data_IF_579388918928
#
_entry.id   IF_579388918928
#
_cell.length_a   1.000
_cell.length_b   1.000
_cell.length_c   1.000
_cell.angle_alpha   90.00
_cell.angle_beta   90.00
_cell.angle_gamma   90.00
#
_symmetry.space_group_name_H-M   'P 1'
#
loop_
_entity.id
_entity.type
_entity.pdbx_description
1 polymer ?
#
# COMPACT_ATOMS: atom_id res chain seq x y z
N UNK A 1 -1.21 -24.23 101.24
CA UNK A 1 -1.43 -23.48 102.53
C UNK A 1 -1.53 -21.68 102.02
N UNK A 2 -2.68 -21.39 102.73
CA UNK A 2 -2.92 -19.65 102.91
C UNK A 2 -3.12 -19.00 101.54
N UNK A 3 -4.12 -18.70 101.33
CA UNK A 3 -5.22 -17.38 100.39
C UNK A 3 -4.16 -16.16 101.45
N UNK A 4 -4.19 -14.81 100.67
CA UNK A 4 -5.08 -13.83 100.78
C UNK A 4 -4.97 -12.73 100.11
N UNK A 5 -5.81 -11.95 99.59
CA UNK A 5 -6.15 -10.29 99.78
C UNK A 5 -5.07 -9.45 99.25
N UNK A 6 -4.71 -8.30 98.09
CA UNK A 6 -6.08 -7.64 97.89
C UNK A 6 -5.14 -6.19 97.89
N UNK A 7 -5.53 -5.67 96.47
CA UNK A 7 -6.02 -3.81 97.00
C UNK A 7 -5.97 -3.38 95.67
N UNK A 8 -6.94 -2.78 94.89
CA UNK A 8 -7.64 -1.82 94.33
C UNK A 8 -7.33 -0.44 95.03
N UNK A 9 -7.67 0.97 94.54
CA UNK A 9 -8.10 1.32 93.15
C UNK A 9 -7.06 2.68 92.94
N UNK A 10 -7.36 3.50 92.04
CA UNK A 10 -7.74 3.91 91.25
C UNK A 10 -7.23 5.40 90.74
N UNK A 11 -7.51 5.85 89.31
CA UNK A 11 -7.76 7.10 89.16
C UNK A 11 -8.50 7.39 87.76
N UNK A 12 -9.36 8.15 87.26
CA UNK A 12 -9.92 8.75 86.27
C UNK A 12 -9.61 10.06 85.86
N UNK A 13 -9.14 9.96 83.90
CA UNK A 13 -10.31 11.09 83.79
C UNK A 13 -9.43 11.21 81.72
N UNK A 14 -9.90 10.61 80.94
CA UNK A 14 -11.20 11.83 80.29
C UNK A 14 -10.26 12.51 79.51
N UNK A 15 -10.64 12.11 78.00
CA UNK A 15 -10.66 13.07 77.12
C UNK A 15 -9.32 13.45 76.10
N UNK A 16 -9.63 13.18 75.07
CA UNK A 16 -10.09 13.84 73.41
C UNK A 16 -9.87 12.95 72.39
N UNK A 17 -11.18 12.87 71.80
CA UNK A 17 -11.49 12.33 70.61
C UNK A 17 -10.54 12.59 69.55
N UNK A 18 -10.93 11.88 68.35
CA UNK A 18 -10.88 11.94 67.16
C UNK A 18 -10.22 10.72 66.36
N UNK A 19 -11.03 10.67 65.40
CA UNK A 19 -10.62 9.84 64.16
C UNK A 19 -10.13 8.58 64.31
N UNK A 20 -11.57 7.33 64.10
CA UNK A 20 -11.38 5.89 63.63
C UNK A 20 -11.90 6.38 61.99
N UNK A 21 -11.57 5.98 61.55
CA UNK A 21 -11.21 4.76 60.32
C UNK A 21 -10.67 4.85 59.26
N UNK A 22 -10.42 3.60 58.67
CA UNK A 22 -9.49 3.44 56.88
C UNK A 22 -8.40 2.70 57.23
N UNK A 23 -8.47 1.41 58.20
CA UNK A 23 -7.25 0.21 58.10
C UNK A 23 -8.00 -1.09 57.68
N UNK A 24 -8.52 -1.11 56.71
CA UNK A 24 -8.78 -2.54 56.06
C UNK A 24 -9.19 -2.10 54.62
N UNK A 25 -8.12 -2.67 53.64
CA UNK A 25 -8.75 -2.56 52.70
C UNK A 25 -7.68 -2.16 51.46
N UNK A 26 -6.61 -2.46 52.05
CA UNK A 26 -4.82 -2.14 51.14
C UNK A 26 -4.74 -3.25 50.24
N UNK A 27 -4.87 -4.42 50.33
CA UNK A 27 -3.61 -5.92 50.02
C UNK A 27 -4.79 -6.49 48.78
N UNK A 28 -5.38 -5.69 48.24
CA UNK A 28 -6.08 -6.59 47.01
C UNK A 28 -6.39 -6.10 45.53
N UNK A 29 -5.58 -5.42 45.66
CA UNK A 29 -5.60 -4.50 44.43
C UNK A 29 -3.80 -4.42 43.98
N UNK A 30 -3.46 -5.37 44.08
CA UNK A 30 -2.51 -5.60 43.46
C UNK A 30 -1.87 -6.34 41.84
N UNK A 31 -2.56 -6.56 40.90
CA UNK A 31 -2.40 -7.53 40.25
C UNK A 31 -3.51 -7.96 38.97
N UNK A 32 -4.05 -6.61 38.61
CA UNK A 32 -3.82 -6.41 37.26
C UNK A 32 -2.83 -5.62 36.55
N UNK A 33 -2.11 -6.28 36.50
CA UNK A 33 -1.18 -6.37 35.03
C UNK A 33 -2.04 -6.14 33.59
N UNK A 34 -1.92 -5.08 33.05
CA UNK A 34 -2.82 -4.59 31.95
C UNK A 34 -2.13 -5.97 31.21
N UNK A 35 -2.51 -7.09 30.95
CA UNK A 35 -2.72 -7.96 29.53
C UNK A 35 -2.99 -6.96 28.59
N UNK A 36 -2.19 -5.76 27.82
CA UNK A 36 -2.88 -5.48 26.62
C UNK A 36 -2.87 -6.51 25.80
N UNK A 37 -3.50 -7.59 25.60
CA UNK A 37 -3.92 -7.95 24.42
C UNK A 37 -3.92 -6.95 22.90
N UNK A 38 -3.20 -6.99 22.70
CA UNK A 38 -2.58 -6.19 21.11
C UNK A 38 -3.60 -7.38 20.10
N UNK A 39 -4.67 -7.36 20.21
CA UNK A 39 -5.54 -7.70 19.10
C UNK A 39 -4.99 -7.44 17.87
N UNK A 40 -3.70 -7.94 17.06
CA UNK A 40 -3.39 -7.86 15.94
C UNK A 40 -4.45 -7.69 15.23
N UNK A 41 -4.77 -6.80 14.67
CA UNK A 41 -5.63 -6.82 13.44
C UNK A 41 -4.99 -7.72 12.53
N UNK A 42 -5.84 -8.43 11.45
CA UNK A 42 -5.25 -9.26 10.25
C UNK A 42 -5.36 -7.87 9.46
N UNK A 43 -4.29 -8.42 9.13
CA UNK A 43 -4.00 -7.45 7.64
C UNK A 43 -4.49 -7.39 6.51
N UNK A 44 -5.14 -6.39 6.06
CA UNK A 44 -6.12 -6.23 5.66
C UNK A 44 -6.36 -6.68 4.56
N UNK A 45 -7.10 -7.17 3.70
CA UNK A 45 -7.19 -8.54 1.83
C UNK A 45 -6.64 -7.19 0.82
N UNK A 46 -6.00 -8.28 0.41
CA UNK A 46 -5.72 -7.46 -1.28
C UNK A 46 -7.08 -7.34 -1.97
N UNK A 47 -6.95 -6.32 -2.61
CA UNK A 47 -7.87 -5.68 -3.10
C UNK A 47 -7.82 -5.71 -4.60
N UNK A 48 -8.76 -6.07 -5.63
CA UNK A 48 -9.28 -6.24 -6.97
C UNK A 48 -9.73 -5.23 -7.44
N UNK A 49 -9.54 -5.01 -9.30
CA UNK A 49 -10.63 -4.65 -9.87
C UNK A 49 -11.53 -5.55 -10.67
N UNK A 50 -12.63 -5.57 -10.09
CA UNK A 50 -13.81 -6.42 -10.83
C UNK A 50 -13.86 -6.49 -12.41
N UNK A 51 -13.81 -7.55 -13.24
CA UNK A 51 -13.67 -7.44 -14.64
C UNK A 51 -14.80 -6.81 -15.10
N UNK A 52 -15.21 -5.81 -16.02
CA UNK A 52 -15.97 -5.60 -16.72
C UNK A 52 -17.00 -4.44 -16.03
N UNK A 53 -16.80 -4.40 -14.62
CA UNK A 53 -17.44 -3.33 -13.84
C UNK A 53 -16.23 -2.17 -12.86
N UNK A 54 -15.10 -2.88 -13.06
CA UNK A 54 -14.07 -1.89 -12.05
C UNK A 54 -14.53 -1.69 -10.74
N UNK A 55 -15.39 -2.10 -10.10
CA UNK A 55 -15.16 -2.48 -8.78
C UNK A 55 -14.16 -2.87 -7.78
N UNK A 56 -14.16 -2.23 -6.53
CA UNK A 56 -13.02 -2.72 -5.81
C UNK A 56 -13.86 -4.24 -5.30
N UNK A 57 -13.09 -5.44 -5.15
CA UNK A 57 -13.50 -6.17 -4.92
C UNK A 57 -12.35 -7.19 -4.35
N UNK A 58 -13.05 -8.22 -2.97
CA UNK A 58 -11.59 -9.05 -2.82
C UNK A 58 -11.39 -10.21 -3.31
N UNK A 59 -12.56 -10.63 -4.22
CA UNK A 59 -12.62 -11.52 -5.00
C UNK A 59 -13.45 -11.70 -6.22
N UNK A 60 -13.20 -12.85 -7.28
CA UNK A 60 -14.61 -12.07 -8.37
C UNK A 60 -14.38 -13.42 -9.15
N UNK A 61 -15.37 -14.03 -9.56
CA UNK A 61 -15.44 -14.98 -10.65
C UNK A 61 -15.11 -14.60 -12.50
N UNK A 62 -14.29 -14.99 -13.05
CA UNK A 62 -14.47 -14.92 -14.27
C UNK A 62 -14.01 -15.99 -15.82
N UNK A 63 -14.85 -16.12 -16.76
CA UNK A 63 -14.85 -16.75 -17.55
C UNK A 63 -13.77 -16.75 -18.54
N UNK A 64 -12.60 -18.01 -19.18
CA UNK A 64 -11.33 -17.52 -19.45
C UNK A 64 -11.63 -18.72 -20.60
N UNK A 65 -11.33 -18.29 -22.00
CA UNK A 65 -11.17 -19.35 -23.00
C UNK A 65 -10.32 -20.20 -23.27
N UNK A 66 -9.73 -21.25 -23.26
CA UNK A 66 -9.06 -22.33 -23.11
C UNK A 66 -8.78 -23.22 -24.40
N UNK A 67 -9.66 -23.05 -25.13
CA UNK A 67 -10.03 -22.74 -26.86
C UNK A 67 -11.11 -22.13 -27.23
N UNK A 68 -11.04 -22.26 -28.81
CA UNK A 68 -11.93 -21.70 -29.48
C UNK A 68 -13.46 -21.70 -28.83
N UNK A 69 -13.79 -22.80 -28.81
CA UNK A 69 -15.15 -23.28 -28.02
C UNK A 69 -15.31 -23.68 -26.29
N UNK A 70 -14.23 -23.48 -25.90
CA UNK A 70 -14.08 -23.84 -24.71
C UNK A 70 -13.57 -22.67 -23.70
N UNK A 71 -14.53 -22.58 -22.46
CA UNK A 71 -14.52 -21.71 -21.71
C UNK A 71 -14.26 -22.46 -20.08
N UNK A 72 -13.42 -22.32 -19.51
CA UNK A 72 -13.65 -22.39 -17.98
C UNK A 72 -13.59 -21.24 -16.95
N UNK A 73 -14.23 -21.01 -15.94
CA UNK A 73 -14.31 -20.19 -14.97
C UNK A 73 -13.46 -20.62 -14.17
N UNK A 74 -13.04 -19.32 -13.55
CA UNK A 74 -12.03 -19.24 -12.47
C UNK A 74 -12.21 -18.28 -11.31
N UNK A 75 -12.40 -18.43 -9.53
CA UNK A 75 -12.38 -17.93 -8.61
C UNK A 75 -10.48 -17.00 -8.41
N UNK A 76 -10.85 -15.77 -8.70
CA UNK A 76 -9.43 -15.14 -8.27
C UNK A 76 -10.05 -14.25 -7.06
N UNK A 77 -8.69 -15.01 -5.74
CA UNK A 77 -7.46 -15.51 -6.20
C UNK A 77 -7.18 -17.21 -6.00
N UNK A 78 -8.27 -17.54 -5.32
CA UNK A 78 -8.12 -18.69 -5.05
C UNK A 78 -7.31 -19.88 -6.33
N UNK A 79 -7.66 -19.77 -7.42
CA UNK A 79 -7.25 -20.31 -9.22
C UNK A 79 -6.15 -19.56 -9.40
N UNK A 80 -5.35 -18.82 -8.85
CA UNK A 80 -4.35 -18.11 -9.48
C UNK A 80 -2.91 -18.72 -9.80
N UNK A 81 -3.02 -20.22 -9.13
CA UNK A 81 -1.71 -20.93 -9.37
C UNK A 81 -1.84 -21.87 -11.10
N UNK A 82 -3.63 -21.95 -10.94
CA UNK A 82 -4.26 -22.23 -12.58
C UNK A 82 -3.38 -21.40 -13.46
N UNK A 83 -4.08 -20.03 -12.91
CA UNK A 83 -4.12 -19.16 -14.67
C UNK A 83 -2.61 -19.07 -14.25
N UNK A 84 -1.35 -18.87 -13.98
CA UNK A 84 0.06 -18.56 -13.77
C UNK A 84 0.40 -19.76 -14.75
N UNK A 85 -0.04 -21.22 -14.37
CA UNK A 85 0.51 -21.75 -15.11
C UNK A 85 -0.30 -22.12 -16.01
N UNK A 86 -1.13 -22.08 -16.71
CA UNK A 86 -1.87 -21.83 -17.84
C UNK A 86 -1.15 -20.47 -19.13
N UNK A 87 -0.68 -19.30 -18.41
CA UNK A 87 0.07 -17.95 -19.09
C UNK A 87 1.27 -18.15 -19.18
N UNK A 88 1.74 -18.62 -18.49
CA UNK A 88 3.17 -19.15 -17.84
C UNK A 88 3.83 -20.01 -19.39
N UNK A 89 3.41 -21.02 -19.45
CA UNK A 89 3.26 -22.44 -20.41
C UNK A 89 2.16 -22.20 -21.72
N UNK A 90 1.71 -20.71 -21.85
CA UNK A 90 1.32 -20.08 -23.50
C UNK A 90 0.35 -21.00 -23.77
N UNK A 91 -0.38 -21.72 -22.94
CA UNK A 91 -1.80 -22.98 -23.15
C UNK A 91 -2.65 -21.40 -23.17
N UNK A 92 -2.91 -20.52 -22.82
CA UNK A 92 -4.20 -19.81 -22.71
C UNK A 92 -4.25 -19.38 -23.93
N UNK A 93 -5.45 -19.81 -24.19
CA UNK A 93 -6.37 -19.40 -25.96
C UNK A 93 -6.45 -17.82 -26.02
N UNK A 94 -5.93 -16.85 -26.99
CA UNK A 94 -6.30 -15.47 -26.74
C UNK A 94 -6.69 -14.96 -27.94
N UNK A 95 -7.59 -15.57 -28.56
CA UNK A 95 -8.32 -15.75 -29.60
C UNK A 95 -9.14 -14.04 -30.08
N UNK A 96 -9.70 -13.45 -29.05
CA UNK A 96 -10.05 -12.44 -29.69
C UNK A 96 -9.47 -10.99 -29.26
N UNK A 97 -9.78 -10.01 -29.24
CA UNK A 97 -9.28 -8.84 -28.24
C UNK A 97 -9.16 -8.80 -26.68
N UNK A 98 -10.59 -9.26 -26.72
CA UNK A 98 -11.87 -9.49 -25.37
C UNK A 98 -10.84 -10.10 -24.58
N UNK A 99 -10.64 -11.30 -24.84
CA UNK A 99 -9.98 -12.75 -24.43
C UNK A 99 -8.24 -12.04 -24.29
N UNK A 100 -7.50 -11.51 -24.97
CA UNK A 100 -6.15 -10.83 -24.66
C UNK A 100 -5.95 -10.03 -23.19
N UNK A 101 -7.18 -9.31 -23.45
CA UNK A 101 -7.59 -8.22 -22.33
C UNK A 101 -7.93 -8.85 -21.24
N UNK A 102 -8.70 -9.24 -21.19
CA UNK A 102 -9.31 -10.65 -19.98
C UNK A 102 -8.09 -11.62 -19.56
N UNK A 103 -7.21 -12.19 -20.38
CA UNK A 103 -6.19 -13.00 -19.69
C UNK A 103 -4.94 -11.98 -18.99
N UNK A 104 -4.56 -11.18 -19.59
CA UNK A 104 -3.65 -9.95 -19.41
C UNK A 104 -3.80 -9.48 -17.87
N UNK A 105 -5.11 -8.74 -17.82
CA UNK A 105 -6.08 -8.79 -16.22
C UNK A 105 -5.52 -9.44 -15.22
N UNK A 106 -6.15 -10.75 -15.67
CA UNK A 106 -6.19 -12.10 -14.57
C UNK A 106 -4.84 -12.58 -14.40
N UNK A 107 -3.77 -12.87 -15.28
CA UNK A 107 -2.62 -12.93 -14.93
C UNK A 107 -2.23 -11.88 -14.13
N UNK A 108 -1.96 -10.50 -14.77
CA UNK A 108 -1.44 -8.94 -13.56
C UNK A 108 -1.77 -9.34 -12.18
N UNK A 109 -3.24 -9.57 -12.27
CA UNK A 109 -3.91 -9.79 -10.98
C UNK A 109 -3.44 -10.73 -9.68
N UNK A 110 -3.56 -11.98 -10.51
CA UNK A 110 -2.53 -13.11 -9.78
C UNK A 110 -1.13 -13.40 -9.19
N UNK A 111 -0.52 -11.88 -10.43
CA UNK A 111 1.05 -12.05 -10.32
C UNK A 111 1.16 -11.25 -8.91
N UNK A 112 0.14 -10.40 -8.60
CA UNK A 112 0.18 -8.88 -8.04
C UNK A 112 -0.19 -9.55 -6.29
N UNK A 113 -0.87 -10.48 -6.57
CA UNK A 113 -1.45 -11.17 -5.63
C UNK A 113 -0.52 -12.56 -4.93
N UNK A 114 0.36 -12.84 -6.01
CA UNK A 114 1.51 -13.99 -5.25
C UNK A 114 2.62 -12.87 -4.94
N UNK A 115 2.98 -11.36 -5.55
CA UNK A 115 3.80 -10.94 -4.68
C UNK A 115 3.05 -10.21 -3.17
N UNK A 116 2.05 -9.78 -3.22
CA UNK A 116 1.64 -9.73 -1.77
C UNK A 116 1.85 -10.68 -0.72
N UNK A 117 1.69 -11.96 -1.19
CA UNK A 117 1.74 -12.98 0.01
C UNK A 117 2.75 -14.56 -0.54
N UNK A 118 4.40 -13.51 -0.71
CA UNK A 118 5.51 -13.71 -1.18
C UNK A 118 5.80 -14.74 0.33
N UNK A 119 5.71 -13.79 1.25
CA UNK A 119 6.09 -14.27 2.97
C UNK A 119 4.63 -14.13 3.69
N UNK A 120 5.19 -15.47 4.48
CA UNK A 120 3.75 -15.12 5.43
C UNK A 120 3.32 -14.36 6.07
N UNK A 121 2.65 -13.91 6.57
CA UNK A 121 1.83 -12.17 7.49
C UNK A 121 1.89 -12.81 9.15
N UNK A 122 2.74 -13.57 9.53
CA UNK A 122 3.02 -14.51 10.87
C UNK A 122 4.04 -13.51 11.22
N UNK A 123 3.45 -12.95 13.02
CA UNK A 123 4.63 -12.53 13.78
C UNK A 123 5.11 -11.30 13.11
N UNK A 124 4.85 -10.40 12.09
CA UNK A 124 5.42 -9.18 11.42
C UNK A 124 5.11 -8.05 12.66
N UNK A 125 6.08 -7.40 12.58
CA UNK A 125 5.87 -6.10 12.94
C UNK A 125 5.25 -4.86 12.28
N UNK A 126 4.46 -4.13 12.84
CA UNK A 126 3.18 -3.41 11.81
C UNK A 126 3.87 -1.43 12.38
N UNK A 127 4.93 -0.65 11.73
CA UNK A 127 4.98 0.03 11.91
C UNK A 127 4.78 1.28 11.50
N UNK A 128 3.68 1.12 9.93
CA UNK A 128 3.56 1.59 8.85
C UNK A 128 1.98 1.93 8.50
N UNK A 129 1.01 0.76 9.12
CA UNK A 129 -0.20 0.50 8.09
C UNK A 129 -1.29 1.83 9.05
N UNK A 130 -0.31 2.09 9.74
CA UNK A 130 -1.23 3.52 10.36
C UNK A 130 -1.32 5.05 10.12
N UNK A 131 -0.05 4.73 8.99
CA UNK A 131 0.52 6.05 8.56
C UNK A 131 -0.51 6.71 6.90
N UNK A 132 -1.10 7.86 7.64
CA UNK A 132 -1.68 8.50 6.69
C UNK A 132 -1.40 8.44 4.76
N UNK A 133 -1.12 7.78 4.44
CA UNK A 133 -0.96 7.72 3.29
C UNK A 133 -2.10 8.22 2.02
N UNK A 134 -3.10 9.18 2.28
CA UNK A 134 -3.90 9.63 1.85
C UNK A 134 -3.70 11.22 1.76
N UNK A 135 -2.87 11.65 3.00
CA UNK A 135 -2.11 13.19 2.70
C UNK A 135 -1.19 13.36 3.05
N UNK A 136 -0.33 12.10 2.82
CA UNK A 136 0.57 12.39 2.49
C UNK A 136 1.56 13.38 1.79
N UNK A 137 2.80 13.48 2.71
CA UNK A 137 3.50 14.91 1.39
C UNK A 137 4.78 13.81 0.63
N UNK A 138 4.80 14.04 -0.86
CA UNK A 138 5.37 13.66 -1.83
C UNK A 138 7.17 13.36 -1.63
N UNK A 139 7.51 14.32 -0.55
CA UNK A 139 8.93 13.80 -0.23
C UNK A 139 9.22 12.61 0.62
N UNK A 140 8.23 12.61 1.48
CA UNK A 140 8.28 11.47 2.40
C UNK A 140 7.68 9.89 1.57
N UNK A 141 6.98 10.11 0.49
CA UNK A 141 6.86 8.92 -0.23
C UNK A 141 7.90 8.71 -1.43
N UNK A 142 9.15 9.40 -1.08
CA UNK A 142 10.12 9.08 -1.41
C UNK A 142 9.89 8.47 -3.12
N UNK A 143 8.82 9.61 -4.31
CA UNK A 143 8.57 9.28 -5.48
C UNK A 143 9.70 10.18 -6.13
N UNK A 144 10.22 9.18 -7.29
CA UNK A 144 10.51 9.05 -8.45
C UNK A 144 12.47 9.52 -7.94
N UNK A 145 13.25 8.96 -6.95
CA UNK A 145 14.65 9.27 -6.52
C UNK A 145 14.97 8.41 -7.65
N UNK A 146 14.67 7.67 -7.79
CA UNK A 146 15.39 6.44 -8.85
C UNK A 146 15.22 7.17 -10.28
N UNK A 147 14.39 8.38 -10.74
CA UNK A 147 14.14 8.79 -11.77
C UNK A 147 15.44 10.42 -12.19
N UNK A 148 15.29 10.48 -10.79
CA UNK A 148 16.01 11.80 -10.55
C UNK A 148 18.17 11.41 -11.05
N UNK A 149 17.98 10.32 -10.77
CA UNK A 149 20.07 10.08 -10.51
C UNK A 149 20.01 9.33 -12.33
N UNK A 150 19.30 9.53 -12.97
CA UNK A 150 19.48 9.57 -14.68
C UNK A 150 20.30 8.36 -15.13
N UNK A 151 20.04 7.24 -14.36
CA UNK A 151 20.51 5.61 -14.89
C UNK A 151 19.58 4.63 -15.56
N UNK A 152 19.76 5.12 -16.67
CA UNK A 152 18.90 4.42 -17.67
C UNK A 152 18.02 4.36 -18.06
N UNK A 153 17.22 5.03 -19.24
CA UNK A 153 16.27 3.83 -20.00
C UNK A 153 15.13 3.74 -19.45
N UNK A 154 14.87 3.34 -18.31
CA UNK A 154 13.64 3.00 -17.56
C UNK A 154 12.28 3.96 -18.03
N UNK A 155 11.29 3.22 -18.95
CA UNK A 155 10.40 3.71 -18.91
C UNK A 155 9.53 4.06 -17.96
N UNK A 156 9.75 3.44 -16.99
CA UNK A 156 8.78 3.75 -15.51
C UNK A 156 8.87 5.34 -15.31
N UNK A 157 9.92 6.03 -15.64
CA UNK A 157 9.54 7.18 -15.13
C UNK A 157 9.68 8.79 -17.02
N UNK A 158 9.03 7.50 -17.94
CA UNK A 158 8.44 8.34 -18.94
C UNK A 158 7.12 9.24 -18.38
N UNK A 159 6.74 8.12 -17.61
CA UNK A 159 5.07 9.77 -17.00
C UNK A 159 5.65 11.02 -16.30
N UNK A 160 6.62 10.61 -16.13
CA UNK A 160 6.88 11.90 -15.60
C UNK A 160 8.03 13.46 -16.54
N UNK A 161 8.34 12.43 -17.68
CA UNK A 161 8.71 13.47 -18.86
C UNK A 161 7.95 13.95 -19.82
N UNK A 162 6.65 13.48 -19.62
CA UNK A 162 5.40 14.00 -20.25
C UNK A 162 5.18 15.05 -19.99
N UNK A 163 5.68 15.72 -20.87
CA UNK A 163 4.94 17.00 -21.24
C UNK A 163 3.84 16.79 -21.97
N UNK A 164 2.35 17.71 -21.62
CA UNK A 164 1.39 17.61 -22.21
C UNK A 164 1.26 17.52 -23.36
N UNK A 165 1.36 17.45 -24.53
CA UNK A 165 1.79 18.41 -25.81
C UNK A 165 0.80 18.46 -26.35
N UNK A 166 -0.46 18.92 -25.42
CA UNK A 166 -2.19 18.73 -26.30
C UNK A 166 -2.88 20.27 -25.29
N UNK A 167 -1.99 20.39 -24.05
CA UNK A 167 -3.02 21.61 -23.55
C UNK A 167 -2.52 22.62 -24.02
N UNK A 168 -3.57 23.60 -24.85
CA UNK A 168 -3.26 24.85 -24.56
C UNK A 168 -2.30 25.62 -23.61
N UNK A 169 -1.62 26.38 -24.26
CA UNK A 169 -0.89 27.56 -22.63
C UNK A 169 -2.10 27.87 -22.15
N UNK A 170 -2.40 27.34 -21.10
CA UNK A 170 -3.29 28.27 -20.60
C UNK A 170 -2.46 29.39 -19.33
N UNK A 171 -2.61 30.27 -20.04
CA UNK A 171 -2.05 31.58 -18.78
C UNK A 171 -0.50 31.16 -18.24
N UNK A 172 0.11 32.08 -18.52
CA UNK A 172 1.18 32.15 -17.55
C UNK A 172 1.07 33.06 -16.20
N UNK A 173 0.82 32.49 -15.51
CA UNK A 173 0.78 32.50 -13.82
C UNK A 173 1.67 31.53 -13.79
N UNK A 174 3.27 32.48 -14.20
CA UNK A 174 4.70 31.45 -13.67
C UNK A 174 4.50 30.53 -11.96
N UNK A 175 3.41 29.93 -12.28
CA UNK A 175 3.73 28.94 -10.89
C UNK A 175 5.20 28.49 -10.83
N UNK A 176 5.88 29.05 -9.98
CA UNK A 176 7.36 28.51 -9.57
C UNK A 176 7.40 27.09 -8.99
N UNK A 177 7.89 26.20 -9.54
CA UNK A 177 8.21 24.90 -9.58
C UNK A 177 8.67 25.46 -7.63
N UNK A 178 8.09 24.70 -6.58
CA UNK A 178 8.40 24.22 -4.93
C UNK A 178 9.01 23.06 -5.12
N UNK A 179 9.74 22.57 -4.17
CA UNK A 179 10.62 21.82 -3.52
C UNK A 179 9.23 20.96 -3.16
N UNK A 180 9.53 19.29 -3.48
CA UNK A 180 8.51 17.91 -3.18
C UNK A 180 8.14 18.50 -1.67
N UNK A 181 8.89 18.88 -0.78
CA UNK A 181 8.46 18.93 1.03
C UNK A 181 7.15 20.02 0.87
N UNK A 182 6.47 20.94 -0.34
CA UNK A 182 5.54 21.56 0.20
C UNK A 182 4.36 20.68 -0.91
N UNK A 183 4.30 19.66 -1.43
CA UNK A 183 3.56 19.15 -2.53
C UNK A 183 2.92 17.91 -1.74
N UNK A 184 1.93 17.28 -1.56
CA UNK A 184 1.10 16.29 -0.72
C UNK A 184 -0.11 15.98 -1.38
N UNK A 185 -0.14 14.88 -1.20
CA UNK A 185 -1.94 14.32 -1.60
C UNK A 185 -2.84 14.79 -0.68
N UNK A 186 -4.24 15.20 -1.09
CA UNK A 186 -5.49 15.08 -0.74
C UNK A 186 -6.19 13.73 -0.52
N UNK A 187 -6.86 13.49 0.17
CA UNK A 187 -7.48 12.20 -0.06
C UNK A 187 -7.03 11.33 -1.39
N UNK A 188 -5.54 10.76 -1.13
CA UNK A 188 -5.31 10.29 -2.65
C UNK A 188 -4.92 10.85 -3.94
N UNK A 189 -5.25 12.22 -3.83
CA UNK A 189 -4.94 12.81 -5.07
C UNK A 189 -3.96 13.71 -5.09
N UNK A 190 -2.90 13.55 -6.12
CA UNK A 190 -1.67 15.26 -6.43
C UNK A 190 -2.70 16.62 -7.02
N UNK A 191 -2.34 17.24 -6.79
CA UNK A 191 -3.16 18.44 -7.48
C UNK A 191 -1.73 19.50 -8.11
N UNK A 192 -1.22 19.33 -9.40
CA UNK A 192 -0.15 19.73 -9.39
C UNK A 192 0.54 18.96 -10.53
N UNK A 193 1.95 19.06 -10.96
CA UNK A 193 2.84 18.31 -11.87
C UNK A 193 3.84 17.68 -10.99
N UNK A 194 4.41 16.89 -11.30
CA UNK A 194 6.06 16.62 -10.74
C UNK A 194 6.90 16.66 -12.22
N UNK A 195 7.80 17.54 -12.11
CA UNK A 195 9.09 17.82 -13.26
C UNK A 195 10.42 17.45 -12.46
N UNK A 196 10.90 16.63 -13.50
CA UNK A 196 12.52 16.09 -13.51
C UNK A 196 13.19 17.83 -14.44
N UNK A 197 14.27 17.98 -13.23
CA UNK A 197 15.10 18.94 -13.60
C UNK A 197 16.57 18.75 -13.50
N UNK A 198 17.07 17.93 -14.08
CA UNK A 198 18.90 17.53 -13.90
C UNK A 198 18.32 16.40 -12.74
N UNK A 199 18.82 16.29 -11.55
CA UNK A 199 19.26 14.86 -10.76
C UNK A 199 17.69 15.50 -9.17
N UNK A 200 17.34 16.49 -9.81
CA UNK A 200 16.00 16.78 -8.87
C UNK A 200 14.59 16.90 -9.29
N UNK A 201 13.78 16.07 -8.56
CA UNK A 201 12.34 16.03 -9.10
C UNK A 201 11.87 17.32 -8.43
N UNK A 202 11.10 18.14 -8.66
CA UNK A 202 10.29 19.32 -8.29
C UNK A 202 8.79 19.25 -8.38
N UNK A 203 7.98 19.75 -7.77
CA UNK A 203 6.75 19.58 -7.71
C UNK A 203 5.77 20.76 -8.07
N UNK A 204 5.42 21.01 -9.10
CA UNK A 204 4.20 22.14 -9.42
C UNK A 204 2.95 22.31 -9.22
N UNK A 205 2.72 22.84 -7.87
CA UNK A 205 1.12 22.75 -7.10
C UNK A 205 0.08 23.47 -8.19
N UNK A 206 -0.89 22.73 -8.39
CA UNK A 206 -1.70 23.37 -9.28
C UNK A 206 -3.40 23.00 -8.69
N UNK A 207 -3.86 23.87 -7.94
CA UNK A 207 -5.14 23.18 -7.10
C UNK A 207 -6.34 22.67 -8.26
N UNK A 208 -5.95 22.91 -9.45
CA UNK A 208 -7.24 22.43 -10.06
C UNK A 208 -7.10 21.53 -11.33
N UNK A 209 -5.80 21.13 -11.13
CA UNK A 209 -5.19 20.24 -12.24
C UNK A 209 -4.69 18.47 -11.53
N UNK A 210 -5.44 18.20 -11.17
CA UNK A 210 -5.43 16.68 -10.56
C UNK A 210 -4.46 15.60 -11.51
N UNK A 211 -3.38 15.09 -11.16
CA UNK A 211 -2.39 14.63 -12.19
C UNK A 211 -2.04 13.13 -11.88
N UNK A 212 -2.30 12.68 -10.03
CA UNK A 212 -1.55 11.38 -9.80
C UNK A 212 -3.01 10.96 -8.84
N UNK A 213 -3.32 9.70 -8.92
CA UNK A 213 -3.80 9.31 -8.21
C UNK A 213 -3.64 7.97 -7.61
N UNK A 214 -3.56 7.80 -6.22
CA UNK A 214 -3.38 6.61 -5.28
C UNK A 214 -4.42 5.66 -5.80
N UNK A 215 -4.85 4.83 -6.12
CA UNK A 215 -5.20 3.80 -6.69
C UNK A 215 -5.39 2.68 -5.41
N UNK A 216 -4.63 2.07 -4.62
CA UNK A 216 -4.51 1.46 -3.03
C UNK A 216 -3.24 1.50 -2.81
N UNK A 217 -3.31 0.96 -1.68
CA UNK A 217 -1.93 1.00 -0.20
C UNK A 217 -2.85 -0.15 -0.13
N UNK A 218 -1.63 -1.32 -0.27
CA UNK A 218 -1.74 -2.72 0.13
C UNK A 218 -0.64 -3.07 1.05
N UNK A 219 -0.44 -4.03 2.16
CA UNK A 219 0.22 -4.12 2.87
C UNK A 219 0.85 -5.47 3.06
N UNK A 220 2.21 -6.02 3.23
CA UNK A 220 3.15 -7.29 2.75
C UNK A 220 4.18 -7.14 3.41
N UNK A 221 4.79 -7.96 3.97
CA UNK A 221 6.40 -8.33 4.17
C UNK A 221 6.91 -8.88 2.41
N UNK A 222 7.48 -8.00 1.83
CA UNK A 222 8.12 -8.07 0.65
C UNK A 222 9.39 -8.72 0.49
N UNK A 223 10.28 -8.06 1.59
CA UNK A 223 11.08 -8.88 1.47
C UNK A 223 11.79 -9.85 2.61
N UNK A 224 11.04 -10.47 3.56
CA UNK A 224 10.98 -11.59 4.17
C UNK A 224 11.77 -10.99 5.51
N UNK A 225 11.43 -9.78 5.91
CA UNK A 225 12.39 -9.27 7.22
C UNK A 225 11.17 -9.71 8.38
N UNK A 226 9.99 -9.65 7.94
CA UNK A 226 8.83 -9.94 9.37
C UNK A 226 8.92 -8.37 9.86
N UNK A 227 9.14 -7.43 8.38
CA UNK A 227 8.29 -5.70 9.21
C UNK A 227 7.50 -5.91 8.24
N UNK A 228 6.48 -5.04 8.28
CA UNK A 228 5.53 -4.44 7.30
C UNK A 228 5.77 -3.62 6.71
N UNK A 229 5.39 -3.40 4.92
CA UNK A 229 5.95 -2.94 4.25
C UNK A 229 4.78 -2.29 3.34
N UNK A 230 4.37 -1.05 2.93
CA UNK A 230 3.37 -0.73 2.13
C UNK A 230 3.43 -0.29 0.81
N UNK A 231 2.66 -1.24 -0.17
CA UNK A 231 2.70 -1.12 -1.90
C UNK A 231 1.71 -0.23 -1.96
N UNK A 232 1.78 0.77 -2.61
CA UNK A 232 1.25 1.79 -3.20
C UNK A 232 1.37 2.22 -4.38
N UNK A 233 0.03 1.96 -5.15
CA UNK A 233 -0.34 2.11 -6.45
C UNK A 233 -0.80 3.51 -7.08
N UNK A 234 -0.06 3.88 -7.65
CA UNK A 234 -0.63 5.51 -8.42
C UNK A 234 -0.77 5.37 -9.69
N UNK A 235 -2.23 5.88 -10.31
CA UNK A 235 -2.38 6.14 -11.93
C UNK A 235 -1.86 7.88 -11.75
N UNK A 236 -1.39 7.77 -12.95
CA UNK A 236 -1.61 9.08 -13.56
C UNK A 236 -3.11 9.64 -14.15
N UNK A 237 -3.36 10.60 -14.26
CA UNK A 237 -4.83 11.12 -14.22
C UNK A 237 -4.98 12.54 -15.70
N UNK A 238 -5.69 12.52 -15.77
CA UNK A 238 -5.87 13.47 -16.98
C UNK A 238 -5.46 13.06 -18.50
N UNK A 239 -6.04 14.24 -18.95
CA UNK A 239 -5.63 14.51 -20.62
C UNK A 239 -4.62 13.96 -20.93
N UNK A 240 -4.15 13.11 -21.67
CA UNK A 240 -2.65 12.74 -22.86
C UNK A 240 -2.15 11.51 -21.91
N UNK A 241 -2.76 11.23 -20.37
CA UNK A 241 -1.60 10.78 -19.39
C UNK A 241 -1.67 9.13 -19.89
N UNK A 242 -0.57 8.74 -19.66
CA UNK A 242 -0.53 6.88 -19.97
C UNK A 242 -0.79 6.22 -18.39
N UNK A 243 -2.13 5.46 -18.70
CA UNK A 243 -2.29 5.09 -17.47
C UNK A 243 -1.85 3.82 -17.21
N UNK A 244 -0.47 3.89 -17.07
CA UNK A 244 0.18 2.52 -16.53
C UNK A 244 0.54 3.32 -15.37
N UNK A 245 0.14 2.36 -13.76
CA UNK A 245 0.56 1.96 -12.49
C UNK A 245 1.48 2.36 -12.23
N UNK A 246 2.09 3.19 -11.29
CA UNK A 246 3.13 3.58 -10.72
C UNK A 246 3.33 2.92 -9.40
N UNK A 247 4.43 2.09 -9.05
CA UNK A 247 4.40 1.66 -7.22
C UNK A 247 5.66 2.05 -6.73
N UNK A 248 4.91 2.60 -5.24
CA UNK A 248 6.05 2.56 -4.57
C UNK A 248 5.76 1.87 -3.06
N UNK A 249 7.33 1.19 -3.24
CA UNK A 249 7.53 0.06 -2.04
C UNK A 249 8.02 1.05 -0.80
N UNK A 250 7.51 1.04 0.00
CA UNK A 250 7.59 1.60 1.07
C UNK A 250 7.87 1.17 2.68
N UNK A 251 9.47 1.09 3.34
CA UNK A 251 9.29 0.62 4.79
C UNK A 251 9.19 1.48 5.57
N UNK A 252 9.19 0.69 6.98
CA UNK A 252 9.54 1.52 8.35
C UNK A 252 9.67 1.06 9.29
N UNK A 253 11.14 0.92 9.55
CA UNK A 253 11.70 -0.29 10.97
C UNK A 253 11.16 0.23 12.71
N UNK A 254 10.83 1.26 12.71
CA UNK A 254 9.90 1.99 14.47
C UNK A 254 8.82 2.86 13.76
N UNK A 255 8.38 3.06 14.68
CA UNK A 255 6.90 4.25 14.53
C UNK A 255 7.17 5.12 14.65
N UNK A 256 8.24 5.51 15.33
CA UNK A 256 9.01 7.05 14.70
C UNK A 256 10.30 6.98 13.49
N UNK A 257 10.26 6.07 13.33
CA UNK A 257 11.71 6.11 12.13
C UNK A 257 10.99 6.68 10.78
N UNK A 258 11.76 7.67 9.30
CA UNK A 258 11.36 8.08 8.77
C UNK A 258 10.49 6.70 7.52
N UNK A 259 9.73 7.15 6.86
CA UNK A 259 9.20 6.25 6.01
C UNK A 259 10.85 6.22 5.02
N UNK A 260 10.95 4.44 4.64
CA UNK A 260 12.07 4.20 3.96
C UNK A 260 11.57 3.70 2.45
N UNK A 261 12.14 4.03 1.03
CA UNK A 261 12.08 3.24 0.18
C UNK A 261 13.03 1.94 0.18
N UNK A 262 11.88 0.56 -0.28
CA UNK A 262 12.37 -0.56 -0.66
C UNK A 262 13.12 -0.47 -1.36
N UNK A 263 14.63 -1.06 -1.76
CA UNK A 263 15.55 -0.97 -2.56
C UNK A 263 15.50 -2.25 -3.14
N UNK A 264 15.44 -1.80 -5.04
CA UNK A 264 14.28 -2.67 -5.47
C UNK A 264 15.53 -3.89 -5.91
N UNK A 265 16.50 -4.11 -5.65
CA UNK A 265 18.21 -4.73 -5.89
C UNK A 265 17.99 -5.89 -5.18
N UNK A 266 16.46 -6.10 -4.24
CA UNK A 266 16.16 -7.57 -3.65
C UNK A 266 14.82 -7.72 -4.21
N UNK A 267 14.19 -6.82 -5.10
CA UNK A 267 12.79 -6.70 -5.10
C UNK A 267 12.08 -6.63 -6.60
N UNK A 268 13.51 -7.64 -7.51
CA UNK A 268 12.88 -7.60 -9.00
C UNK A 268 11.33 -7.95 -9.52
N UNK A 269 10.52 -6.81 -9.54
CA UNK A 269 8.92 -6.92 -9.70
C UNK A 269 8.90 -7.85 -10.88
N UNK A 270 8.58 -9.17 -11.04
CA UNK A 270 8.22 -9.66 -12.23
C UNK A 270 7.38 -9.46 -13.48
N UNK A 271 6.73 -8.81 -13.02
CA UNK A 271 5.14 -7.77 -13.68
C UNK A 271 5.20 -6.90 -14.35
N UNK A 272 6.14 -5.83 -14.12
CA UNK A 272 6.09 -4.40 -14.67
C UNK A 272 6.58 -4.63 -16.10
N UNK A 273 7.09 -5.66 -16.64
CA UNK A 273 7.69 -5.48 -18.39
C UNK A 273 6.50 -6.21 -19.08
N UNK A 274 5.73 -6.28 -18.42
CA UNK A 274 4.47 -6.54 -19.14
C UNK A 274 3.24 -5.63 -19.03
N UNK A 275 3.21 -4.57 -18.82
CA UNK A 275 2.81 -3.07 -18.71
C UNK A 275 2.41 -2.68 -19.88
N UNK A 276 3.87 -2.83 -21.11
CA UNK A 276 3.89 -2.01 -22.52
C UNK A 276 2.63 -2.39 -23.31
N UNK A 277 2.10 -1.24 -23.35
CA UNK A 277 0.65 -1.44 -24.73
C UNK A 277 1.68 -1.93 -25.63
N UNK A 278 1.10 -3.61 -26.41
CA UNK A 278 1.59 -3.84 -27.52
C UNK A 278 0.97 -2.79 -28.75
N UNK A 279 2.15 -1.86 -29.17
CA UNK A 279 2.26 -0.94 -30.16
C UNK A 279 2.83 -1.21 -31.25
N UNK A 280 3.61 -2.23 -31.42
CA UNK A 280 4.45 -2.08 -32.37
C UNK A 280 4.39 -3.45 -33.21
N UNK A 281 3.95 -4.45 -32.35
CA UNK A 281 3.29 -6.25 -33.68
C UNK A 281 2.35 -5.77 -34.84
N UNK A 282 1.26 -4.85 -34.50
CA UNK A 282 -0.16 -5.08 -35.62
C UNK A 282 0.62 -4.14 -36.74
N UNK A 283 1.82 -3.49 -37.07
CA UNK A 283 1.98 -2.92 -37.91
C UNK A 283 2.46 -3.67 -39.55
N UNK A 284 3.41 -4.95 -39.04
CA UNK A 284 3.79 -5.51 -40.04
C UNK A 284 3.24 -7.08 -40.34
N UNK A 285 2.03 -6.68 -41.79
CA UNK A 285 1.56 -8.07 -41.57
C UNK A 285 0.51 -8.26 -42.49
N UNK A 286 0.65 -7.38 -43.32
CA UNK A 286 -0.75 -8.01 -44.45
C UNK A 286 0.19 -7.47 -45.72
N UNK A 287 0.91 -8.64 -46.34
CA UNK A 287 1.28 -8.89 -47.70
C UNK A 287 0.55 -10.09 -47.67
N UNK A 288 -0.79 -10.33 -48.40
CA UNK A 288 -1.17 -11.43 -49.10
C UNK A 288 -0.03 -11.83 -50.59
N UNK A 289 0.09 -13.43 -50.63
CA UNK A 289 0.12 -13.80 -51.90
C UNK A 289 -0.69 -13.66 -52.46
N UNK A 290 -0.97 -13.45 -53.75
CA UNK A 290 -1.56 -13.51 -55.08
C UNK A 290 -2.86 -12.78 -55.11
#
# INVERSE_FOLDING_TARGET
>A
MSRATARFPGDLQFSRRSVQFGRQLAALFGFLALAQVEVQAAPPPAYFASPGSGQRVTEYNVELPLARDRRQQFHIPADCGAVLDLTNNERAYKGTIIDRRLWRKVDNDCRYHGFLHRHPLQDIEDHISRYDFMNARLDELHIGQHCADGITGNRECDWLHQEPSSFPPLSTAQAEPTSLAYCRLRNGVLYGRLVVSGDEIRCICEPQHPTLRLVTVDFADINGDHVMDAVLRFVPIGPGALRAPIIVLLTRDAADAELQRLDDSRSSLPWQTNLAPDSQADRAGIRGPD
#
